data_IF_410321965048
#
_entry.id   IF_410321965048
#
_cell.length_a   1.000
_cell.length_b   1.000
_cell.length_c   1.000
_cell.angle_alpha   90.00
_cell.angle_beta   90.00
_cell.angle_gamma   90.00
#
_symmetry.space_group_name_H-M   'P 1'
#
loop_
_entity.id
_entity.type
_entity.pdbx_description
1 polymer ?
#
# COMPACT_ATOMS: atom_id res chain seq x y z
N UNK A 1 9.95 -24.82 -7.55
CA UNK A 1 9.70 -26.46 -7.69
C UNK A 1 10.40 -27.26 -6.65
N UNK A 2 12.22 -26.90 -7.13
CA UNK A 2 13.34 -27.65 -5.91
C UNK A 2 12.97 -27.75 -4.75
N UNK A 3 12.27 -26.92 -3.74
CA UNK A 3 12.29 -26.76 -2.33
C UNK A 3 11.35 -27.76 -1.51
N UNK A 4 10.58 -28.31 -2.58
CA UNK A 4 9.06 -29.00 -2.38
C UNK A 4 9.92 -30.84 -2.33
N UNK A 5 10.78 -30.90 -3.57
CA UNK A 5 11.13 -32.24 -3.99
C UNK A 5 12.20 -32.41 -2.60
N UNK A 6 13.08 -31.45 -2.12
CA UNK A 6 14.16 -31.47 -1.21
C UNK A 6 13.54 -32.00 -0.07
N UNK A 7 11.96 -31.34 -0.03
CA UNK A 7 11.40 -31.43 2.07
C UNK A 7 11.36 -32.95 1.63
N UNK A 8 10.36 -33.01 0.74
CA UNK A 8 9.82 -34.26 0.60
C UNK A 8 10.76 -35.38 1.03
N UNK A 9 12.09 -35.66 0.63
CA UNK A 9 12.60 -36.47 0.39
C UNK A 9 13.85 -36.36 1.40
N UNK A 10 14.13 -35.01 2.27
CA UNK A 10 14.89 -34.57 3.21
C UNK A 10 14.56 -34.11 4.92
N UNK A 11 13.40 -33.81 4.41
CA UNK A 11 12.83 -32.76 5.59
C UNK A 11 13.72 -31.78 5.13
N UNK A 12 14.33 -31.34 4.51
CA UNK A 12 15.27 -29.84 4.36
C UNK A 12 14.58 -28.75 4.54
N UNK A 13 14.53 -27.79 5.04
CA UNK A 13 13.57 -26.20 4.73
C UNK A 13 14.68 -25.34 4.65
N UNK A 14 16.06 -25.72 4.53
CA UNK A 14 17.39 -24.67 4.35
C UNK A 14 16.80 -24.32 2.78
N UNK A 15 16.33 -24.57 2.18
CA UNK A 15 16.19 -24.04 0.50
C UNK A 15 14.75 -22.57 0.89
N UNK A 16 14.05 -22.10 2.01
CA UNK A 16 13.01 -21.61 2.53
C UNK A 16 13.51 -20.07 2.30
N UNK A 17 13.24 -18.89 1.62
CA UNK A 17 13.86 -17.73 1.85
C UNK A 17 12.38 -16.46 1.46
N UNK A 18 12.71 -15.47 1.03
CA UNK A 18 11.84 -14.34 1.04
C UNK A 18 10.69 -14.59 -0.28
N UNK A 19 11.50 -15.08 -1.51
CA UNK A 19 10.87 -15.17 -2.61
C UNK A 19 10.34 -16.50 -3.08
N UNK A 20 10.61 -17.34 -2.25
CA UNK A 20 9.75 -18.22 -2.87
C UNK A 20 8.68 -19.19 -1.35
N UNK A 21 8.67 -18.11 -0.39
CA UNK A 21 7.63 -18.87 1.30
C UNK A 21 6.16 -18.90 0.64
N UNK A 22 5.92 -18.11 0.04
CA UNK A 22 4.64 -18.33 -0.25
C UNK A 22 4.10 -18.88 -1.22
N UNK A 23 5.21 -19.42 -2.50
CA UNK A 23 5.18 -20.18 -3.46
C UNK A 23 4.92 -21.42 -2.71
N UNK A 24 5.62 -21.86 -1.71
CA UNK A 24 6.27 -23.10 -0.87
C UNK A 24 4.99 -23.41 -0.41
N UNK A 25 4.45 -22.43 0.69
CA UNK A 25 3.41 -22.43 1.52
C UNK A 25 2.38 -23.19 0.47
N UNK A 26 1.78 -22.50 -0.83
CA UNK A 26 0.48 -22.87 -1.13
C UNK A 26 1.17 -24.48 -1.90
N UNK A 27 2.19 -24.52 -1.69
CA UNK A 27 2.21 -26.26 -2.63
C UNK A 27 2.37 -26.97 -1.39
N UNK A 28 2.60 -26.78 -0.15
CA UNK A 28 2.47 -27.26 0.56
C UNK A 28 0.76 -27.66 1.34
N UNK A 29 0.09 -26.62 1.15
CA UNK A 29 -1.19 -27.03 1.42
C UNK A 29 -1.94 -27.81 0.02
N UNK A 30 -1.18 -27.44 -0.73
CA UNK A 30 -2.07 -28.26 -2.29
C UNK A 30 -1.80 -30.00 -2.20
N UNK A 31 -0.42 -30.13 -1.67
CA UNK A 31 -0.39 -31.49 -1.44
C UNK A 31 -0.34 -31.89 -0.31
N UNK A 32 -1.07 -31.18 1.18
CA UNK A 32 -1.45 -31.75 2.29
C UNK A 32 -0.19 -32.21 3.14
N UNK A 33 0.89 -31.53 2.82
CA UNK A 33 2.10 -31.11 3.92
C UNK A 33 2.09 -30.14 4.97
N UNK A 34 1.14 -30.33 5.91
CA UNK A 34 1.34 -29.47 7.33
C UNK A 34 2.08 -29.45 8.15
N UNK A 35 2.93 -30.13 8.26
CA UNK A 35 4.40 -29.76 8.43
C UNK A 35 5.18 -28.39 7.95
N UNK A 36 5.00 -28.74 6.86
CA UNK A 36 5.90 -27.34 5.69
C UNK A 36 5.06 -25.99 5.71
N UNK A 37 3.30 -26.11 6.25
CA UNK A 37 2.66 -25.32 6.50
C UNK A 37 2.87 -24.37 7.58
N UNK A 38 3.25 -25.48 8.70
CA UNK A 38 3.97 -24.53 9.82
C UNK A 38 5.29 -23.67 9.87
N UNK A 39 5.72 -24.36 9.03
CA UNK A 39 7.29 -23.91 8.70
C UNK A 39 7.20 -22.75 8.12
N UNK A 40 6.04 -22.84 6.85
CA UNK A 40 6.20 -21.30 5.95
C UNK A 40 5.53 -20.40 6.89
N UNK A 41 4.59 -20.48 7.72
CA UNK A 41 3.89 -19.54 8.69
C UNK A 41 4.40 -19.22 9.36
N UNK A 42 5.87 -19.72 10.48
CA UNK A 42 6.66 -19.03 11.52
C UNK A 42 7.50 -18.39 10.48
N UNK A 43 7.80 -18.56 9.47
CA UNK A 43 9.09 -17.51 8.52
C UNK A 43 8.26 -16.09 9.02
N UNK A 44 9.93 -15.63 9.26
CA UNK A 44 9.90 -13.79 9.37
C UNK A 44 9.47 -13.23 8.39
N UNK A 45 8.31 -12.40 8.98
CA UNK A 45 7.48 -11.11 7.74
C UNK A 45 8.44 -10.74 7.10
N UNK A 46 9.13 -9.71 7.58
CA UNK A 46 10.36 -8.72 7.70
C UNK A 46 11.61 -8.88 6.31
N UNK A 47 10.96 -10.41 6.16
CA UNK A 47 12.26 -10.86 5.16
C UNK A 47 11.77 -11.64 3.97
N UNK A 48 10.35 -10.93 3.79
CA UNK A 48 9.56 -11.18 2.80
C UNK A 48 10.07 -10.54 1.53
N UNK A 49 10.20 -10.65 0.38
CA UNK A 49 10.31 -9.98 -0.80
C UNK A 49 9.44 -9.13 -1.40
N UNK A 50 8.00 -9.82 -1.40
CA UNK A 50 7.01 -9.17 -1.53
C UNK A 50 5.47 -9.34 -0.29
N UNK A 51 5.81 -8.54 0.36
CA UNK A 51 4.84 -8.23 1.43
C UNK A 51 3.24 -8.37 1.10
N UNK A 52 2.99 -7.37 0.37
CA UNK A 52 1.66 -7.46 -1.07
C UNK A 52 0.76 -8.78 -1.06
N UNK A 53 2.44 -9.19 -1.81
CA UNK A 53 2.07 -10.45 -2.46
C UNK A 53 1.86 -11.41 -0.86
N UNK A 54 2.19 -11.15 -0.21
CA UNK A 54 2.12 -12.93 0.98
C UNK A 54 0.64 -12.04 1.76
N UNK A 55 0.29 -11.38 2.01
CA UNK A 55 -0.82 -10.66 2.60
C UNK A 55 -1.93 -11.32 1.52
N UNK A 56 -2.14 -11.01 0.22
CA UNK A 56 -3.47 -11.63 -0.82
C UNK A 56 -3.11 -12.97 -0.51
N UNK A 57 -1.93 -13.47 -0.92
CA UNK A 57 -1.94 -15.01 -0.92
C UNK A 57 -2.15 -15.85 -0.01
N UNK A 58 -2.06 -15.37 1.39
CA UNK A 58 -1.98 -16.15 2.86
C UNK A 58 -3.49 -16.08 3.15
N UNK A 59 -4.44 -14.78 3.04
CA UNK A 59 -5.71 -14.43 2.76
C UNK A 59 -6.51 -15.37 2.33
N UNK A 60 -5.65 -15.47 0.49
CA UNK A 60 -6.64 -16.22 -0.34
C UNK A 60 -6.68 -17.96 0.21
N UNK A 61 -5.17 -18.63 1.08
CA UNK A 61 -5.18 -19.63 1.51
C UNK A 61 -6.09 -19.91 2.51
N UNK A 62 -6.35 -19.05 3.27
CA UNK A 62 -7.10 -18.76 4.83
C UNK A 62 -6.47 -18.73 5.76
N UNK A 63 -5.12 -18.52 5.65
CA UNK A 63 -4.10 -18.38 6.75
C UNK A 63 -4.41 -17.49 7.18
N UNK A 64 -5.21 -16.64 8.25
CA UNK A 64 -6.17 -15.37 8.40
C UNK A 64 -5.12 -14.89 9.08
N UNK A 65 -4.50 -15.75 9.96
CA UNK A 65 -4.03 -15.37 11.52
C UNK A 65 -2.29 -14.17 11.17
N UNK A 66 -1.88 -15.17 9.94
CA UNK A 66 -0.33 -14.63 9.13
C UNK A 66 -1.01 -13.40 8.16
N UNK A 67 -1.99 -13.38 7.77
CA UNK A 67 -2.33 -12.35 6.88
C UNK A 67 -2.45 -10.93 7.61
N UNK A 68 -3.16 -11.31 8.96
CA UNK A 68 -3.37 -9.97 9.81
C UNK A 68 -2.02 -9.55 10.26
N UNK A 69 -1.13 -10.72 10.29
CA UNK A 69 0.55 -10.00 11.06
C UNK A 69 0.96 -9.20 10.01
N UNK A 70 0.90 -10.16 8.29
CA UNK A 70 1.37 -9.15 6.95
C UNK A 70 0.86 -7.74 7.20
N UNK A 71 -0.62 -7.29 7.33
CA UNK A 71 -1.18 -6.65 7.24
C UNK A 71 -0.78 -5.49 8.35
N UNK A 72 -0.74 -5.65 9.66
CA UNK A 72 -0.02 -5.21 10.54
C UNK A 72 1.70 -4.32 10.50
N UNK A 73 2.24 -5.45 9.82
CA UNK A 73 3.58 -5.34 9.25
C UNK A 73 3.34 -3.82 8.11
N UNK A 74 2.48 -3.95 7.00
CA UNK A 74 2.21 -2.91 6.21
C UNK A 74 2.03 -1.92 6.91
N UNK A 75 1.10 -2.04 8.02
CA UNK A 75 0.84 -0.35 8.40
C UNK A 75 1.55 0.46 9.34
N UNK A 76 2.70 -0.62 9.88
CA UNK A 76 3.84 -0.21 11.05
C UNK A 76 4.83 0.62 9.99
N UNK A 77 4.50 -0.42 9.22
CA UNK A 77 6.11 0.16 8.12
C UNK A 77 5.68 0.81 6.23
N UNK A 78 4.82 1.29 6.76
CA UNK A 78 3.94 2.02 5.37
C UNK A 78 4.84 2.77 4.31
N UNK A 79 5.82 3.83 5.36
CA UNK A 79 6.55 4.69 4.71
C UNK A 79 7.33 4.39 3.59
N UNK A 80 8.03 2.89 4.00
CA UNK A 80 9.28 2.74 2.90
C UNK A 80 8.73 1.52 2.43
N UNK A 81 7.18 0.90 2.90
CA UNK A 81 6.62 -0.11 1.67
C UNK A 81 5.67 0.51 0.51
N UNK A 82 5.08 1.52 0.75
CA UNK A 82 4.41 1.93 -0.33
C UNK A 82 5.35 2.73 -1.41
N UNK A 83 6.70 2.70 -1.71
CA UNK A 83 7.96 3.52 -1.60
C UNK A 83 8.95 2.09 -2.80
N UNK A 84 8.32 0.73 -2.13
CA UNK A 84 9.27 -0.50 -2.67
C UNK A 84 8.54 -1.13 -4.27
N UNK A 85 9.10 -1.32 -4.81
CA UNK A 85 8.74 -2.62 -6.11
C UNK A 85 7.73 -2.75 -5.87
N UNK A 86 7.72 -3.99 -4.96
CA UNK A 86 7.03 -5.00 -4.38
C UNK A 86 5.43 -4.30 -4.33
N UNK A 87 5.08 -2.88 -3.65
CA UNK A 87 3.67 -1.94 -3.80
C UNK A 87 3.69 -1.65 -5.42
N UNK A 88 4.18 -1.74 -6.02
CA UNK A 88 3.92 -1.72 -7.57
C UNK A 88 3.42 -3.15 -8.39
N UNK A 89 3.34 -3.89 -7.74
CA UNK A 89 2.81 -5.41 -8.15
C UNK A 89 1.47 -5.54 -7.68
N UNK A 90 1.20 -4.85 -6.95
CA UNK A 90 -0.25 -4.65 -6.12
C UNK A 90 -1.18 -4.44 -7.13
N UNK A 91 -2.69 -5.49 -7.24
CA UNK A 91 -3.69 -4.93 -7.70
C UNK A 91 -4.39 -4.04 -7.20
N UNK A 92 -5.67 -2.99 -8.52
CA UNK A 92 -6.00 -1.81 -7.60
C UNK A 92 -7.02 -2.49 -6.63
N UNK A 93 -7.43 -3.17 -6.32
CA UNK A 93 -8.43 -3.41 -5.28
C UNK A 93 -7.57 -3.62 -3.70
N UNK A 94 -5.98 -4.27 -3.92
CA UNK A 94 -5.51 -3.79 -3.04
C UNK A 94 -4.82 -2.71 -2.59
N UNK A 95 -4.47 -2.14 -3.50
CA UNK A 95 -4.19 -0.71 -4.03
C UNK A 95 -5.43 0.02 -2.96
N UNK A 96 -6.94 0.19 -2.65
CA UNK A 96 -7.62 0.32 -2.41
C UNK A 96 -7.81 0.20 -1.29
N UNK A 97 -7.86 -1.20 -0.48
CA UNK A 97 -7.73 -1.31 0.56
C UNK A 97 -6.78 -1.33 1.58
N UNK A 98 -5.47 -0.60 0.78
CA UNK A 98 -4.48 -0.22 1.74
C UNK A 98 -4.93 0.71 2.35
N UNK A 99 -5.16 1.98 1.28
CA UNK A 99 -5.46 3.08 1.29
C UNK A 99 -6.72 3.77 2.00
N UNK A 100 -7.12 2.47 2.52
CA UNK A 100 -8.96 2.95 2.87
C UNK A 100 -8.37 2.73 4.86
N UNK A 101 -7.06 2.19 5.03
CA UNK A 101 -6.94 2.15 6.34
C UNK A 101 -6.42 3.63 7.04
N UNK A 102 -7.71 3.26 8.11
CA UNK A 102 -6.82 4.27 9.51
C UNK A 102 -5.33 4.04 9.85
N UNK A 103 -5.09 2.91 10.15
CA UNK A 103 -4.09 2.22 10.83
C UNK A 103 -2.34 2.79 10.22
N UNK A 104 -2.73 2.63 8.82
CA UNK A 104 -1.31 3.50 8.12
C UNK A 104 -0.21 4.14 8.67
N UNK A 105 0.76 4.18 9.06
CA UNK A 105 1.95 4.66 9.65
C UNK A 105 2.39 5.55 8.33
N UNK A 106 1.78 6.91 7.69
CA UNK A 106 2.21 7.63 7.15
C UNK A 106 2.61 8.59 7.86
N UNK A 107 3.78 9.47 7.33
CA UNK A 107 4.60 10.58 7.74
C UNK A 107 3.68 11.47 7.07
N UNK A 108 3.61 11.83 5.72
CA UNK A 108 3.18 12.75 4.97
C UNK A 108 2.30 11.99 3.67
N UNK A 109 0.94 12.83 3.76
CA UNK A 109 -0.17 12.41 2.57
C UNK A 109 0.42 12.59 1.18
N UNK A 110 1.47 13.30 0.65
CA UNK A 110 2.04 13.48 -0.44
C UNK A 110 3.03 12.10 -0.82
N UNK A 111 3.23 11.89 0.58
CA UNK A 111 4.14 10.12 0.32
C UNK A 111 3.46 9.40 -0.55
N UNK A 112 1.53 9.21 -0.14
CA UNK A 112 0.53 8.44 -0.79
C UNK A 112 0.36 9.10 -2.19
N UNK A 113 0.22 10.21 -2.56
CA UNK A 113 -0.12 10.91 -3.72
C UNK A 113 1.05 10.26 -4.86
N UNK A 114 2.71 10.50 -4.15
CA UNK A 114 3.46 9.93 -5.23
C UNK A 114 3.60 8.85 -5.45
N UNK A 115 3.60 7.44 -4.55
CA UNK A 115 3.51 6.35 -4.46
C UNK A 115 2.54 5.88 -5.16
N UNK A 116 1.07 6.34 -5.22
CA UNK A 116 -0.24 5.83 -6.46
C UNK A 116 0.01 6.49 -7.88
N UNK A 117 0.87 7.61 -7.88
CA UNK A 117 0.99 7.64 -9.54
C UNK A 117 2.22 7.44 -10.33
N UNK A 118 2.90 6.97 -8.95
CA UNK A 118 3.94 5.59 -9.56
C UNK A 118 3.02 4.39 -9.65
N UNK A 119 2.51 3.99 -9.09
CA UNK A 119 1.86 2.54 -9.71
C UNK A 119 0.93 2.85 -10.22
N UNK A 120 0.03 4.01 -10.77
CA UNK A 120 -0.17 4.15 -11.96
C UNK A 120 0.15 3.95 -13.04
N UNK A 121 1.49 5.26 -13.16
CA UNK A 121 2.52 4.81 -14.23
C UNK A 121 2.96 3.46 -14.84
N UNK A 122 2.92 2.85 -13.90
CA UNK A 122 3.49 1.27 -14.18
C UNK A 122 2.63 0.17 -14.44
N UNK A 123 1.05 0.23 -13.84
CA UNK A 123 0.25 -0.26 -14.45
C UNK A 123 -0.46 0.36 -15.86
N UNK A 124 -0.18 1.44 -16.52
CA UNK A 124 -0.37 1.92 -17.78
C UNK A 124 0.84 1.39 -18.31
N UNK A 125 1.86 1.54 -17.77
CA UNK A 125 2.77 0.30 -18.87
C UNK A 125 2.83 -1.12 -19.16
N UNK A 126 2.76 -1.59 -17.80
CA UNK A 126 2.09 -3.00 -17.93
C UNK A 126 1.29 -3.21 -19.10
N UNK A 127 -0.30 -2.51 -18.58
CA UNK A 127 -1.24 -2.40 -19.89
C UNK A 127 -1.04 -2.08 -21.43
N UNK A 128 0.61 -1.72 -21.87
CA UNK A 128 0.84 -1.12 -23.10
C UNK A 128 0.40 0.27 -23.66
N UNK A 129 -0.01 1.01 -22.15
CA UNK A 129 -0.50 2.49 -22.50
C UNK A 129 0.40 3.73 -21.81
N UNK A 130 0.72 4.63 -22.77
CA UNK A 130 1.63 5.68 -22.42
C UNK A 130 1.01 5.71 -21.12
N UNK A 131 1.74 6.45 -20.19
CA UNK A 131 1.69 7.51 -18.23
C UNK A 131 0.58 9.06 -18.34
N UNK A 132 -0.41 8.77 -19.08
CA UNK A 132 -0.81 10.45 -19.48
C UNK A 132 -2.00 10.44 -18.14
N UNK A 133 -2.39 11.53 -18.29
CA UNK A 133 -3.13 12.31 -17.12
C UNK A 133 -4.72 10.98 -16.91
N UNK A 134 -5.14 10.91 -18.27
CA UNK A 134 -6.42 10.45 -18.34
C UNK A 134 -6.23 8.87 -17.83
N UNK A 135 -5.24 8.09 -18.66
CA UNK A 135 -4.98 6.88 -17.73
C UNK A 135 -4.64 6.55 -16.71
N UNK A 136 -3.81 7.77 -16.17
CA UNK A 136 -3.42 7.59 -14.71
C UNK A 136 -4.64 7.82 -13.59
N UNK A 137 -5.64 8.53 -14.18
CA UNK A 137 -7.08 8.33 -13.63
C UNK A 137 -7.14 7.30 -13.61
N UNK A 138 -7.49 6.87 -14.97
CA UNK A 138 -8.37 5.39 -14.92
C UNK A 138 -7.98 4.21 -14.16
N UNK A 139 -6.70 4.29 -14.27
CA UNK A 139 -5.76 2.98 -13.35
C UNK A 139 -5.72 3.71 -12.03
N UNK A 140 -5.74 4.74 -11.34
CA UNK A 140 -6.21 4.80 -10.02
C UNK A 140 -7.48 4.26 -9.75
N UNK A 141 -8.39 4.99 -10.22
CA UNK A 141 -10.09 4.79 -10.08
C UNK A 141 -10.57 4.93 -8.95
N UNK A 142 -10.75 4.10 -8.39
CA UNK A 142 -11.39 4.67 -7.18
C UNK A 142 -10.46 4.48 -5.46
N UNK A 143 -9.01 4.29 -5.90
CA UNK A 143 -7.90 4.30 -4.93
C UNK A 143 -7.86 6.37 -5.16
N UNK A 144 -8.39 7.06 -6.05
CA UNK A 144 -7.91 8.39 -6.03
C UNK A 144 -9.01 8.32 -5.03
N UNK A 145 -9.68 8.47 -4.67
CA UNK A 145 -10.73 9.28 -3.57
C UNK A 145 -10.69 8.82 -2.19
N UNK A 146 -9.19 7.53 -1.88
CA UNK A 146 -9.30 7.24 -1.02
C UNK A 146 -8.04 8.24 0.00
N UNK A 147 -7.19 9.13 -0.98
CA UNK A 147 -5.82 10.41 -0.81
C UNK A 147 -6.51 11.68 -0.26
N UNK A 148 -6.28 11.60 1.00
CA UNK A 148 -6.67 13.10 1.99
C UNK A 148 -6.31 14.04 1.59
N UNK A 149 -6.20 14.39 -0.18
CA UNK A 149 -5.78 15.77 -0.56
C UNK A 149 -5.29 16.83 0.56
N UNK A 150 -6.98 16.89 1.49
CA UNK A 150 -6.50 18.52 2.35
C UNK A 150 -5.51 18.65 3.78
N UNK A 151 -4.75 16.66 3.59
CA UNK A 151 -3.88 17.08 4.39
C UNK A 151 -2.43 17.01 3.95
N UNK A 152 -2.03 17.24 2.86
CA UNK A 152 -1.08 17.37 2.07
C UNK A 152 -0.84 19.22 2.08
N UNK A 153 0.39 19.60 2.28
CA UNK A 153 0.52 21.03 2.11
C UNK A 153 0.32 21.77 1.29
N UNK A 154 -0.34 23.06 1.38
CA UNK A 154 -0.62 23.58 -0.10
C UNK A 154 0.65 23.75 -1.16
N UNK A 155 1.85 23.95 -0.56
CA UNK A 155 2.81 24.15 -1.04
C UNK A 155 3.78 22.55 -2.31
N UNK A 156 2.82 21.84 -1.73
CA UNK A 156 2.95 20.39 -2.40
C UNK A 156 2.03 20.13 -2.87
N UNK A 157 0.67 20.61 -2.97
CA UNK A 157 -0.58 20.39 -3.59
C UNK A 157 -0.13 21.30 -4.95
N UNK A 158 0.32 22.20 -4.64
CA UNK A 158 0.76 23.17 -6.11
C UNK A 158 1.61 22.44 -7.28
N UNK A 159 2.54 21.73 -6.47
CA UNK A 159 3.31 20.54 -7.12
C UNK A 159 2.32 19.38 -7.95
N UNK A 160 1.18 19.52 -7.14
CA UNK A 160 0.59 18.37 -7.79
C UNK A 160 -0.68 18.76 -9.31
N UNK A 161 -0.49 19.65 -9.42
CA UNK A 161 -1.90 20.18 -10.20
C UNK A 161 -1.25 20.18 -11.32
N UNK A 162 -0.38 20.24 -12.00
CA UNK A 162 0.36 20.05 -12.86
C UNK A 162 0.38 18.46 -13.79
N UNK A 163 -0.15 18.13 -12.49
CA UNK A 163 -0.04 16.34 -13.00
C UNK A 163 -1.09 16.06 -13.91
N UNK A 164 -2.05 16.69 -14.10
CA UNK A 164 -3.46 17.09 -15.14
C UNK A 164 -4.54 15.52 -14.22
N UNK A 165 -4.19 14.63 -13.07
CA UNK A 165 -4.91 13.58 -12.75
C UNK A 165 -5.99 13.77 -12.51
N UNK A 166 -6.41 15.00 -11.31
CA UNK A 166 -7.69 16.00 -11.03
C UNK A 166 -8.30 16.43 -11.59
N UNK A 167 -9.64 16.48 -11.31
CA UNK A 167 -10.41 17.58 -12.97
C UNK A 167 -10.48 18.88 -11.82
N UNK A 168 -10.58 19.79 -12.87
CA UNK A 168 -11.07 21.38 -12.23
C UNK A 168 -12.17 21.51 -11.34
N UNK A 169 -12.81 20.74 -11.42
CA UNK A 169 -13.65 20.61 -9.92
C UNK A 169 -13.10 20.30 -8.88
N UNK A 170 -12.42 18.97 -8.65
CA UNK A 170 -11.69 18.37 -7.78
C UNK A 170 -10.50 19.79 -6.98
N UNK A 171 -10.15 20.21 -7.72
CA UNK A 171 -8.72 21.47 -7.70
C UNK A 171 -9.75 22.32 -6.86
N UNK A 172 -10.32 23.12 -7.35
CA UNK A 172 -11.08 24.08 -6.83
C UNK A 172 -11.85 23.60 -5.46
N UNK A 173 -12.22 22.21 -5.39
CA UNK A 173 -13.16 21.87 -4.17
C UNK A 173 -11.97 21.72 -2.78
N UNK A 174 -10.85 21.48 -3.34
CA UNK A 174 -9.30 21.21 -2.44
C UNK A 174 -8.80 22.60 -2.22
N UNK A 175 -8.69 23.56 -2.85
CA UNK A 175 -8.19 25.38 -2.95
C UNK A 175 -9.11 25.73 -2.26
N UNK A 176 -10.47 25.29 -2.29
CA UNK A 176 -11.50 25.94 -1.31
C UNK A 176 -11.16 25.73 0.08
N UNK A 177 -10.70 24.58 0.31
CA UNK A 177 -10.64 23.99 2.03
C UNK A 177 -9.63 24.84 2.55
N UNK A 178 -8.16 24.64 1.71
CA UNK A 178 -7.00 25.77 2.00
C UNK A 178 -7.54 27.41 2.22
N UNK A 179 -8.27 27.84 1.94
CA UNK A 179 -8.93 28.82 2.22
C UNK A 179 -9.88 29.14 2.82
N UNK A 180 -10.48 28.40 3.59
CA UNK A 180 -11.15 28.15 4.68
C UNK A 180 -9.89 28.45 5.85
N UNK A 181 -9.96 29.73 6.32
CA UNK A 181 -9.04 29.26 7.65
C UNK A 181 -9.48 28.50 9.02
N UNK A 182 -8.77 27.57 9.11
CA UNK A 182 -9.09 26.87 10.23
C UNK A 182 -9.89 27.62 11.45
N UNK A 183 -10.76 27.44 11.82
CA UNK A 183 -11.44 28.10 13.20
C UNK A 183 -10.92 27.34 14.04
N UNK A 184 -9.83 26.93 14.40
CA UNK A 184 -9.85 25.87 15.37
C UNK A 184 -8.07 26.71 15.65
N UNK A 185 -7.45 27.87 15.24
CA UNK A 185 -6.81 29.03 15.13
C UNK A 185 -6.87 29.80 15.94
N UNK A 186 -8.68 30.46 15.20
CA UNK A 186 -9.41 31.65 15.75
C UNK A 186 -9.98 31.76 17.14
N UNK A 187 -9.79 30.41 17.81
CA UNK A 187 -9.79 30.15 19.12
C UNK A 187 -8.65 30.26 20.79
N UNK A 188 -7.52 30.47 19.97
CA UNK A 188 -6.33 31.40 20.71
C UNK A 188 -5.50 32.73 20.72
N UNK A 189 -6.76 33.61 20.80
CA UNK A 189 -6.10 35.31 20.92
C UNK A 189 -6.50 35.83 22.42
N UNK A 190 -6.38 36.52 23.19
CA UNK A 190 -6.48 36.61 24.46
C UNK A 190 -7.38 37.22 25.08
N UNK A 191 -8.14 36.87 26.17
CA UNK A 191 -8.81 37.40 27.24
C UNK A 191 -8.04 38.66 27.77
N UNK A 192 -8.30 39.80 27.69
CA UNK A 192 -8.27 41.04 28.92
C UNK A 192 -7.34 41.97 28.92
N UNK A 193 -6.91 42.82 28.50
CA UNK A 193 -7.01 44.16 29.00
C UNK A 193 -7.62 45.13 28.18
N UNK A 194 -8.22 46.27 29.24
CA UNK A 194 -7.90 46.85 30.16
C UNK A 194 -9.39 47.10 31.64
N UNK A 195 -8.67 47.30 32.47
CA UNK A 195 -10.05 48.67 33.51
C UNK A 195 -8.23 49.05 34.71
#
# INVERSE_FOLDING_TARGET
MGCILVFIYVDDVSGLNGDNAIAVLYAAKKYDLPELVDWCLTFPISKLSNIFLAFDQTRFLGEEAFACCCLEHIDLNADALILSEAFLQSDQKLLCEILDRDELMISEEITIWNAALRWADEKCRQNGKEPSAANRRAMLGPALFKIRFPLISQEDFENIVPSGVLTDAELVSILQHYSRPDLRSAQALPAEIPN
#
